data_IF_840860814807
#
_entry.id   IF_840860814807
#
_cell.length_a   1.000
_cell.length_b   1.000
_cell.length_c   1.000
_cell.angle_alpha   90.00
_cell.angle_beta   90.00
_cell.angle_gamma   90.00
#
_symmetry.space_group_name_H-M   'P 1'
#
loop_
_entity.id
_entity.type
_entity.pdbx_description
1 polymer ?
#
# COMPACT_ATOMS: atom_id res chain seq x y z
N UNK A 1 -8.02 -29.58 -4.77
CA UNK A 1 -6.16 -29.39 -5.04
C UNK A 1 -5.79 -28.69 -3.65
N UNK A 2 -4.23 -29.50 -3.60
CA UNK A 2 -3.46 -29.17 -2.55
C UNK A 2 -3.37 -27.64 -2.36
N UNK A 3 -3.38 -26.99 -1.18
CA UNK A 3 -2.95 -25.77 -0.79
C UNK A 3 -1.89 -24.77 -1.89
N UNK A 4 -1.76 -24.46 -2.54
CA UNK A 4 -0.70 -23.67 -3.37
C UNK A 4 0.03 -23.03 -2.37
N UNK A 5 1.36 -22.74 -2.43
CA UNK A 5 2.44 -22.51 -1.68
C UNK A 5 1.90 -20.86 -1.21
N UNK A 6 2.24 -20.97 -0.53
CA UNK A 6 2.10 -19.47 0.19
C UNK A 6 3.24 -18.70 0.16
N UNK A 7 3.47 -17.24 0.57
CA UNK A 7 4.78 -16.26 0.77
C UNK A 7 5.05 -16.61 2.35
N UNK A 8 4.53 -16.75 2.87
CA UNK A 8 4.91 -17.02 4.22
C UNK A 8 5.76 -18.82 4.45
N UNK A 9 5.76 -19.46 3.51
CA UNK A 9 6.14 -20.90 3.42
C UNK A 9 7.93 -20.26 2.97
N UNK A 10 8.62 -21.77 3.45
CA UNK A 10 10.58 -21.18 3.17
C UNK A 10 10.44 -20.83 1.96
N UNK A 11 9.66 -21.40 0.80
CA UNK A 11 9.95 -20.99 -0.48
C UNK A 11 10.10 -19.42 -1.06
N UNK A 12 8.30 -18.99 -0.31
CA UNK A 12 8.23 -17.96 -0.16
C UNK A 12 9.11 -16.60 0.21
N UNK A 13 9.18 -16.90 1.16
CA UNK A 13 10.53 -16.59 2.02
C UNK A 13 12.03 -16.74 1.41
N UNK A 14 12.27 -16.91 0.59
CA UNK A 14 13.65 -16.84 -0.15
C UNK A 14 13.44 -16.11 -1.01
N UNK A 15 12.39 -16.55 -1.86
CA UNK A 15 11.66 -15.61 -2.80
C UNK A 15 11.80 -14.42 -2.88
N UNK A 16 11.37 -14.02 -2.21
CA UNK A 16 11.12 -12.48 -1.64
C UNK A 16 12.42 -11.64 -1.19
N UNK A 17 13.22 -12.63 0.01
CA UNK A 17 14.64 -12.08 -0.05
C UNK A 17 15.69 -11.73 -1.33
N UNK A 18 15.50 -12.90 -2.33
CA UNK A 18 16.33 -12.80 -3.06
C UNK A 18 15.71 -11.45 -4.04
N UNK A 19 14.76 -11.51 -4.52
CA UNK A 19 14.21 -10.11 -5.07
C UNK A 19 14.38 -8.96 -4.07
N UNK A 20 14.45 -8.79 -3.25
CA UNK A 20 15.00 -7.57 -2.79
C UNK A 20 16.34 -7.61 -2.32
N UNK A 21 17.29 -8.63 -2.26
CA UNK A 21 18.40 -8.25 -2.75
C UNK A 21 18.69 -7.61 -3.82
N UNK A 22 18.31 -8.10 -5.18
CA UNK A 22 18.51 -7.78 -6.23
C UNK A 22 18.31 -6.16 -6.56
N UNK A 23 16.93 -6.18 -6.05
CA UNK A 23 16.55 -4.55 -6.57
C UNK A 23 16.93 -3.75 -5.57
N UNK A 24 17.30 -3.96 -3.89
CA UNK A 24 17.47 -2.89 -3.11
C UNK A 24 19.03 -3.49 -2.96
N UNK A 25 20.26 -3.36 -3.22
CA UNK A 25 21.70 -3.77 -3.15
C UNK A 25 22.32 -3.57 -1.86
N UNK A 26 21.81 -2.08 -1.48
CA UNK A 26 21.68 -1.76 0.24
C UNK A 26 21.33 -2.60 0.92
N UNK A 27 20.45 -3.15 1.12
CA UNK A 27 19.73 -4.26 2.06
C UNK A 27 20.44 -5.50 2.23
N UNK A 28 21.54 -5.44 2.89
CA UNK A 28 22.70 -6.42 2.64
C UNK A 28 21.48 -8.43 3.43
N UNK A 29 20.72 -7.39 4.59
CA UNK A 29 20.23 -8.40 5.74
C UNK A 29 18.62 -9.09 4.84
N UNK A 30 18.16 -8.24 3.78
CA UNK A 30 16.58 -8.19 3.15
C UNK A 30 16.11 -7.06 3.86
N UNK A 31 14.69 -7.56 4.12
CA UNK A 31 14.10 -6.79 4.66
C UNK A 31 14.05 -7.04 6.07
N UNK A 32 13.28 -5.32 6.90
CA UNK A 32 13.33 -5.21 8.09
C UNK A 32 12.54 -6.32 8.81
N UNK A 33 12.46 -7.09 10.01
CA UNK A 33 11.58 -8.04 10.52
C UNK A 33 9.85 -7.90 10.14
N UNK A 34 9.46 -6.47 10.46
CA UNK A 34 8.39 -5.63 10.49
C UNK A 34 7.80 -5.82 8.95
N UNK A 35 9.08 -5.04 7.71
CA UNK A 35 8.46 -4.91 7.05
C UNK A 35 8.40 -6.41 6.32
N UNK A 36 9.07 -7.39 6.37
CA UNK A 36 8.60 -8.73 5.84
C UNK A 36 7.66 -9.17 6.18
N UNK A 37 7.40 -9.21 7.56
CA UNK A 37 5.72 -9.56 7.97
C UNK A 37 4.50 -9.14 7.57
N UNK A 38 4.75 -7.64 7.47
CA UNK A 38 3.86 -6.62 6.33
C UNK A 38 3.93 -7.51 5.19
N UNK A 39 5.14 -7.74 4.42
CA UNK A 39 5.21 -7.36 2.86
C UNK A 39 4.54 -9.08 2.39
N UNK A 40 5.06 -9.54 3.11
CA UNK A 40 4.12 -11.37 3.30
C UNK A 40 2.74 -12.01 3.61
N UNK A 41 2.31 -10.86 4.45
CA UNK A 41 1.27 -10.88 4.74
C UNK A 41 -0.01 -10.21 3.42
N UNK A 42 0.62 -9.22 2.93
CA UNK A 42 0.08 -8.47 1.81
C UNK A 42 -0.16 -9.60 0.60
N UNK A 43 1.16 -10.15 0.23
CA UNK A 43 0.97 -10.88 -0.38
C UNK A 43 0.48 -12.25 -0.47
N UNK A 44 0.18 -12.57 0.69
CA UNK A 44 -0.62 -13.72 0.84
C UNK A 44 -1.83 -13.16 1.06
N UNK A 45 -2.84 -11.88 1.05
CA UNK A 45 -3.98 -11.59 0.97
C UNK A 45 -4.49 -11.53 2.12
N UNK A 46 -3.54 -11.66 3.02
CA UNK A 46 -4.09 -11.52 4.80
C UNK A 46 -4.02 -9.77 5.19
N UNK A 47 -5.05 -9.79 4.85
CA UNK A 47 -5.59 -8.33 5.69
C UNK A 47 -4.51 -7.96 6.79
N UNK A 48 -3.98 -6.45 6.98
CA UNK A 48 -3.17 -6.11 8.19
C UNK A 48 -3.39 -4.80 9.00
N UNK A 49 -3.16 -4.40 10.07
CA UNK A 49 -3.37 -3.35 10.83
C UNK A 49 -1.75 -3.15 11.28
N UNK A 50 -1.16 -2.35 10.42
CA UNK A 50 0.31 -1.48 11.20
C UNK A 50 0.31 -0.68 11.83
N UNK A 51 0.56 -0.53 13.51
CA UNK A 51 1.63 0.50 14.13
C UNK A 51 2.41 0.10 14.29
N UNK A 52 3.22 1.31 13.63
CA UNK A 52 4.84 1.32 13.74
C UNK A 52 5.14 2.74 13.75
N UNK A 53 6.16 3.15 14.22
CA UNK A 53 6.59 4.28 14.34
C UNK A 53 6.78 5.05 12.98
N UNK A 54 7.53 6.40 12.95
CA UNK A 54 7.31 7.11 11.72
C UNK A 54 8.85 6.76 11.28
N UNK A 55 9.44 6.74 10.29
CA UNK A 55 11.08 6.27 9.96
C UNK A 55 11.12 4.53 9.98
N UNK A 56 9.72 3.99 10.41
CA UNK A 56 10.25 2.14 10.82
C UNK A 56 10.10 1.64 9.16
N UNK A 57 9.99 2.61 7.90
CA UNK A 57 9.83 1.43 6.67
C UNK A 57 8.62 1.03 6.20
N UNK A 58 7.38 1.73 7.00
CA UNK A 58 5.94 1.12 6.34
C UNK A 58 6.03 1.52 4.35
N UNK A 59 6.39 2.25 3.91
CA UNK A 59 6.23 2.33 2.79
C UNK A 59 6.98 1.18 1.61
N UNK A 60 7.33 -0.01 2.60
CA UNK A 60 7.69 -0.62 2.22
C UNK A 60 6.48 -2.25 1.41
N UNK A 61 5.37 -1.35 2.53
CA UNK A 61 3.84 -2.37 2.01
C UNK A 61 3.07 -1.85 0.90
N UNK A 62 3.69 -1.19 0.02
CA UNK A 62 3.17 -0.29 -1.08
C UNK A 62 4.27 -0.08 -2.41
N UNK A 63 5.35 -0.63 -1.84
CA UNK A 63 6.54 -0.73 -2.98
C UNK A 63 6.96 -2.14 -3.30
N UNK A 64 7.27 -2.79 -2.57
CA UNK A 64 8.10 -4.32 -2.15
C UNK A 64 6.96 -5.20 -3.14
N UNK A 65 5.43 -5.42 -2.33
CA UNK A 65 4.89 -6.13 -3.04
C UNK A 65 3.93 -5.74 -4.69
N UNK A 66 4.73 -5.00 -5.43
CA UNK A 66 4.67 -4.24 -6.72
C UNK A 66 5.78 -5.16 -7.06
N UNK A 67 7.13 -5.30 -6.43
CA UNK A 67 8.22 -5.23 -7.69
C UNK A 67 8.39 -7.13 -7.87
N UNK A 68 7.73 -7.89 -6.83
CA UNK A 68 7.87 -9.02 -7.02
C UNK A 68 8.06 -9.61 -8.78
N UNK A 69 7.19 -8.76 -9.18
CA UNK A 69 6.92 -9.84 -10.62
C UNK A 69 8.12 -9.45 -11.55
N UNK A 70 9.18 -8.24 -11.22
CA UNK A 70 10.53 -7.90 -12.26
C UNK A 70 11.41 -8.77 -12.07
N UNK A 71 11.36 -9.76 -11.47
CA UNK A 71 12.04 -11.23 -11.71
C UNK A 71 12.03 -12.45 -11.80
N UNK A 72 10.60 -12.79 -13.25
CA UNK A 72 9.66 -13.84 -13.11
C UNK A 72 10.83 -15.10 -12.93
N UNK A 73 12.23 -15.21 -13.16
CA UNK A 73 13.08 -16.27 -12.85
C UNK A 73 13.40 -16.66 -11.54
N UNK A 74 13.08 -15.49 -11.01
CA UNK A 74 13.04 -15.62 -9.12
C UNK A 74 12.23 -16.72 -8.76
N UNK A 75 11.36 -17.08 -9.47
CA UNK A 75 9.73 -17.80 -8.68
C UNK A 75 9.84 -19.03 -8.37
N UNK A 76 9.88 -19.88 -7.80
CA UNK A 76 9.49 -21.16 -6.96
C UNK A 76 8.12 -20.76 -7.87
N UNK A 77 7.71 -22.02 -8.42
CA UNK A 77 6.70 -23.13 -8.67
C UNK A 77 5.35 -22.76 -8.05
N UNK A 78 4.54 -22.20 -8.21
CA UNK A 78 2.86 -22.83 -7.38
C UNK A 78 2.79 -20.82 -6.47
N UNK A 79 3.41 -20.23 -6.31
CA UNK A 79 3.43 -18.62 -5.83
C UNK A 79 2.36 -18.22 -5.90
N UNK A 80 1.20 -17.28 -5.37
CA UNK A 80 0.53 -17.37 -5.78
C UNK A 80 0.87 -15.44 -6.53
N UNK A 81 0.60 -15.22 -8.24
CA UNK A 81 1.01 -13.75 -8.66
C UNK A 81 0.26 -13.69 -9.52
N UNK A 82 0.45 -12.25 -9.74
CA UNK A 82 -0.59 -11.02 -10.86
C UNK A 82 0.22 -11.11 -11.93
N UNK A 83 -0.20 -10.57 -13.32
CA UNK A 83 0.61 -10.87 -14.15
C UNK A 83 0.88 -8.92 -14.21
N UNK A 84 0.18 -8.30 -13.92
CA UNK A 84 0.45 -6.81 -14.16
C UNK A 84 0.02 -6.31 -11.91
N UNK A 85 0.52 -6.05 -11.24
CA UNK A 85 0.30 -5.97 -10.10
C UNK A 85 -0.10 -4.91 -9.55
N UNK A 86 -1.41 -4.32 -9.14
CA UNK A 86 -2.11 -3.19 -8.87
C UNK A 86 -1.92 -2.65 -7.45
N UNK A 87 -1.61 -1.60 -6.76
CA UNK A 87 -1.63 -0.91 -5.34
C UNK A 87 -2.53 -0.35 -5.43
N UNK A 88 -3.55 0.14 -4.61
CA UNK A 88 -4.12 1.39 -4.52
C UNK A 88 -4.68 1.62 -3.34
N UNK A 89 -3.78 3.48 -2.93
CA UNK A 89 -3.28 3.83 -1.78
C UNK A 89 -4.28 4.98 -1.56
N UNK A 90 -4.97 4.73 -0.23
CA UNK A 90 -5.86 5.86 0.10
C UNK A 90 -5.04 6.81 0.72
N UNK A 91 -4.72 8.07 0.58
CA UNK A 91 -4.23 9.26 1.22
C UNK A 91 -5.09 10.15 2.00
N UNK A 92 -4.63 10.84 2.71
CA UNK A 92 -5.39 11.59 3.59
C UNK A 92 -5.31 13.32 3.15
N UNK A 93 -3.63 13.33 2.58
CA UNK A 93 -3.41 14.56 2.11
C UNK A 93 -2.97 14.20 0.16
N UNK A 94 -2.98 15.20 -0.08
CA UNK A 94 -2.45 15.32 -1.39
C UNK A 94 -0.90 15.22 -0.97
N UNK A 95 -0.40 16.12 -0.32
CA UNK A 95 1.42 16.19 -0.21
C UNK A 95 1.75 14.80 0.77
N UNK A 96 1.01 13.67 1.33
CA UNK A 96 1.41 12.51 1.31
C UNK A 96 1.42 11.73 0.30
N UNK A 97 0.20 11.77 -0.57
CA UNK A 97 0.01 11.50 -2.06
C UNK A 97 1.73 11.82 -3.10
N UNK A 98 1.71 12.76 -2.97
CA UNK A 98 2.92 13.40 -3.92
C UNK A 98 4.24 12.82 -3.11
N UNK A 99 4.49 12.65 -1.85
CA UNK A 99 5.67 11.75 -1.49
C UNK A 99 5.92 10.63 -1.33
N UNK A 100 4.72 9.97 -1.61
CA UNK A 100 4.76 8.06 -1.57
C UNK A 100 5.03 8.27 -3.22
N UNK A 101 3.92 8.88 -4.14
CA UNK A 101 4.79 9.23 -5.86
C UNK A 101 5.99 9.03 -5.94
N UNK A 102 6.83 10.23 -5.36
CA UNK A 102 8.49 10.81 -4.92
C UNK A 102 9.18 9.45 -5.19
N UNK A 103 8.47 8.91 -3.72
CA UNK A 103 9.66 7.65 -3.75
C UNK A 103 9.54 6.37 -4.35
N UNK A 104 7.95 6.29 -4.76
CA UNK A 104 8.26 5.08 -6.40
C UNK A 104 8.63 5.65 -7.28
N UNK A 105 8.56 6.71 -7.86
CA UNK A 105 9.16 6.66 -9.05
C UNK A 105 10.51 7.87 -9.62
N UNK A 106 11.46 7.54 -8.41
CA UNK A 106 12.37 8.30 -8.76
C UNK A 106 13.46 7.49 -9.79
N UNK A 107 13.63 7.78 -10.70
CA UNK A 107 14.45 7.68 -11.78
C UNK A 107 15.54 8.65 -11.68
N UNK A 108 16.54 8.13 -10.85
CA UNK A 108 17.73 8.76 -10.94
C UNK A 108 17.78 10.26 -11.09
N UNK A 109 17.43 11.51 -10.39
CA UNK A 109 17.48 12.79 -11.11
C UNK A 109 18.48 13.64 -10.09
N UNK A 110 19.66 13.19 -10.61
CA UNK A 110 20.72 14.09 -10.34
C UNK A 110 20.78 14.80 -8.76
N UNK A 111 22.20 14.87 -8.38
CA UNK A 111 22.77 15.08 -6.88
C UNK A 111 22.42 16.21 -6.40
N UNK A 112 21.24 16.94 -6.47
CA UNK A 112 21.06 18.70 -6.38
C UNK A 112 19.88 18.29 -5.21
N UNK A 113 19.49 17.55 -5.38
CA UNK A 113 17.83 17.37 -4.50
C UNK A 113 17.92 16.29 -2.98
N UNK A 114 18.99 16.01 -2.87
CA UNK A 114 19.33 15.06 -1.62
C UNK A 114 18.71 15.65 -0.08
N UNK A 115 17.64 15.82 -0.11
CA UNK A 115 17.12 15.64 1.23
C UNK A 115 16.23 14.59 1.43
N UNK A 116 16.33 13.67 2.59
CA UNK A 116 16.93 12.34 3.43
C UNK A 116 16.45 11.36 1.96
N UNK A 117 17.48 10.84 0.95
CA UNK A 117 16.97 9.92 0.24
C UNK A 117 16.96 8.43 0.50
N UNK A 118 14.84 8.46 0.85
CA UNK A 118 14.67 7.71 1.48
C UNK A 118 15.20 6.28 0.39
N UNK A 119 15.75 4.71 1.37
CA UNK A 119 16.32 3.70 1.27
C UNK A 119 15.58 3.04 -0.24
N UNK A 120 14.26 3.17 -0.84
CA UNK A 120 13.57 2.65 -1.31
C UNK A 120 13.26 3.99 -3.19
N UNK A 121 14.21 4.73 -2.88
CA UNK A 121 14.07 5.93 -4.15
C UNK A 121 14.84 5.38 -5.35
N UNK A 122 15.16 3.83 -6.00
CA UNK A 122 15.70 3.36 -6.83
C UNK A 122 14.53 2.55 -7.33
N UNK A 123 13.72 2.34 -7.39
CA UNK A 123 12.62 1.14 -7.54
C UNK A 123 11.77 2.31 -8.60
N UNK A 124 11.88 1.36 -10.08
CA UNK A 124 11.52 2.18 -11.22
C UNK A 124 9.45 1.84 -11.41
N UNK A 125 8.58 1.99 -9.91
CA UNK A 125 7.31 1.93 -10.17
C UNK A 125 6.62 3.29 -10.46
N UNK A 126 5.98 2.68 -11.42
CA UNK A 126 4.91 3.86 -12.38
C UNK A 126 3.57 4.29 -10.86
N UNK A 127 3.90 5.73 -10.41
CA UNK A 127 2.54 5.45 -9.56
C UNK A 127 2.42 7.06 -9.82
N UNK A 128 0.93 7.50 -9.02
CA UNK A 128 0.37 8.92 -9.52
C UNK A 128 -0.51 8.78 -8.32
N UNK A 129 -0.70 10.88 -8.37
CA UNK A 129 -2.04 11.25 -7.42
C UNK A 129 -3.25 11.29 -7.61
N UNK A 130 -4.22 10.55 -7.68
CA UNK A 130 -5.30 10.47 -8.03
C UNK A 130 -6.07 11.81 -7.52
N UNK A 131 -6.17 13.10 -7.75
CA UNK A 131 -6.63 13.77 -6.70
C UNK A 131 -7.81 14.50 -7.84
N UNK A 132 -8.00 16.36 -7.21
CA UNK A 132 -8.81 16.77 -8.33
C UNK A 132 -7.82 17.53 -9.61
N UNK A 133 -6.56 17.92 -9.04
CA UNK A 133 -5.38 19.27 -10.44
C UNK A 133 -5.05 17.94 -11.22
N UNK A 134 -4.70 16.69 -11.02
CA UNK A 134 -4.64 15.04 -12.14
C UNK A 134 -5.61 14.70 -12.68
N UNK A 135 -6.90 15.18 -11.89
CA UNK A 135 -8.43 14.70 -12.92
C UNK A 135 -8.53 15.73 -13.88
N UNK A 136 -8.19 16.83 -13.56
CA UNK A 136 -8.52 18.27 -14.49
C UNK A 136 -7.48 18.36 -15.16
N UNK A 137 -6.16 18.28 -15.37
CA UNK A 137 -5.33 17.89 -15.80
C UNK A 137 -5.38 17.27 -16.97
N UNK A 138 -5.82 15.86 -16.73
CA UNK A 138 -6.13 14.83 -17.66
C UNK A 138 -7.06 15.10 -18.40
N UNK A 139 -8.26 15.40 -18.00
CA UNK A 139 -9.54 15.88 -18.85
C UNK A 139 -8.83 16.91 -19.80
N UNK A 140 -7.88 17.51 -19.74
CA UNK A 140 -7.48 19.18 -20.75
C UNK A 140 -6.90 18.47 -21.70
N UNK A 141 -6.11 17.18 -21.42
CA UNK A 141 -4.98 16.07 -22.40
C UNK A 141 -6.10 15.30 -22.55
N UNK A 142 -7.44 15.35 -22.73
CA UNK A 142 -8.25 14.00 -23.18
C UNK A 142 -8.33 12.87 -22.83
N UNK A 143 -7.10 12.68 -21.75
CA UNK A 143 -6.86 11.10 -21.07
C UNK A 143 -7.90 10.86 -20.44
N UNK A 144 -8.41 9.50 -20.51
CA UNK A 144 -9.49 8.90 -19.31
C UNK A 144 -8.17 8.26 -18.66
N UNK A 145 -8.34 8.27 -17.33
CA UNK A 145 -7.21 7.97 -16.38
C UNK A 145 -8.04 6.51 -15.76
N UNK A 146 -9.58 6.58 -15.96
CA UNK A 146 -10.43 5.21 -15.19
C UNK A 146 -9.94 4.35 -16.60
N UNK A 147 -9.72 4.48 -17.87
CA UNK A 147 -9.47 3.52 -18.87
C UNK A 147 -8.15 2.72 -18.46
N UNK A 148 -6.80 4.22 -18.55
CA UNK A 148 -5.79 4.00 -18.15
C UNK A 148 -5.54 2.82 -16.72
N UNK A 149 -6.30 2.82 -16.07
CA UNK A 149 -6.06 2.09 -14.48
C UNK A 149 -6.93 0.58 -14.80
N UNK A 150 -7.90 1.17 -15.45
CA UNK A 150 -8.62 -0.41 -16.12
C UNK A 150 -7.63 -1.49 -16.35
N UNK A 151 -7.59 -0.97 -17.31
CA UNK A 151 -6.37 -1.68 -18.32
C UNK A 151 -4.85 -2.35 -17.78
N UNK A 152 -4.26 -1.89 -16.38
CA UNK A 152 -3.15 -1.84 -15.67
C UNK A 152 -1.97 -2.22 -16.60
N UNK A 153 -1.52 -1.27 -17.28
CA UNK A 153 -0.55 -1.07 -18.27
C UNK A 153 0.10 -0.31 -17.51
N UNK A 154 0.20 0.71 -17.40
CA UNK A 154 0.86 2.42 -17.29
C UNK A 154 1.32 2.35 -16.05
N UNK A 155 0.00 2.50 -15.07
CA UNK A 155 0.25 2.80 -13.53
C UNK A 155 0.59 1.47 -12.77
N UNK A 156 1.21 1.00 -11.66
CA UNK A 156 1.19 0.07 -10.88
C UNK A 156 0.96 0.60 -9.08
N UNK A 157 0.98 1.92 -9.25
CA UNK A 157 0.19 2.39 -7.74
C UNK A 157 -0.39 3.71 -7.81
N UNK A 158 -1.92 3.54 -7.48
CA UNK A 158 -2.48 4.70 -6.98
C UNK A 158 -2.77 5.39 -6.10
N UNK A 159 -2.28 6.61 -5.90
CA UNK A 159 -2.54 6.85 -4.61
C UNK A 159 -4.17 7.87 -4.74
N UNK A 160 -5.05 7.65 -3.90
CA UNK A 160 -6.37 8.00 -3.89
C UNK A 160 -6.86 9.35 -3.25
N UNK A 161 -7.32 10.48 -3.02
CA UNK A 161 -8.23 11.37 -1.85
C UNK A 161 -9.47 10.27 -2.02
N UNK A 162 -9.63 10.57 -0.29
CA UNK A 162 -11.14 9.31 -0.35
C UNK A 162 -12.38 10.08 -0.74
N UNK A 163 -12.24 11.05 -1.04
CA UNK A 163 -13.44 11.84 -1.75
C UNK A 163 -13.43 11.34 -3.26
N UNK A 164 -12.95 11.05 -3.79
CA UNK A 164 -12.63 10.37 -4.75
C UNK A 164 -13.42 8.73 -4.83
N UNK A 165 -13.39 8.06 -3.84
CA UNK A 165 -13.94 6.88 -3.83
C UNK A 165 -15.43 6.42 -4.25
N UNK A 166 -15.80 7.79 -4.04
CA UNK A 166 -17.68 7.69 -4.50
C UNK A 166 -17.66 7.68 -5.83
N UNK A 167 -16.73 8.31 -6.81
CA UNK A 167 -16.95 8.65 -8.23
C UNK A 167 -17.27 7.37 -8.44
N UNK A 168 -17.91 7.87 -10.23
CA UNK A 168 -18.99 6.88 -10.50
C UNK A 168 -17.33 6.10 -11.26
N UNK A 169 -16.39 7.02 -11.61
CA UNK A 169 -15.36 6.36 -12.34
C UNK A 169 -14.49 4.74 -11.37
N UNK A 170 -14.50 5.35 -10.39
CA UNK A 170 -14.10 4.20 -9.01
C UNK A 170 -14.97 2.92 -8.82
N UNK A 171 -16.32 3.31 -9.36
CA UNK A 171 -17.56 2.24 -9.46
C UNK A 171 -16.83 1.56 -10.99
N UNK A 172 -16.60 2.11 -11.97
CA UNK A 172 -15.65 1.38 -13.53
C UNK A 172 -14.79 0.86 -13.01
N UNK A 173 -14.23 1.31 -12.35
CA UNK A 173 -12.38 0.69 -12.11
C UNK A 173 -12.53 -0.85 -11.22
N UNK A 174 -13.15 -0.65 -10.09
CA UNK A 174 -13.62 -1.61 -9.58
C UNK A 174 -14.27 -3.35 -10.04
N UNK A 175 -15.29 -2.61 -10.99
CA UNK A 175 -16.12 -3.48 -11.71
C UNK A 175 -14.88 -4.24 -13.41
N UNK A 176 -14.35 -3.85 -13.43
CA UNK A 176 -13.18 -4.10 -14.17
C UNK A 176 -12.89 -5.37 -14.22
N UNK A 177 -13.12 -6.65 -14.93
CA UNK A 177 -12.23 -7.58 -14.93
C UNK A 177 -10.77 -7.83 -14.84
N UNK A 178 -10.24 -7.09 -15.94
CA UNK A 178 -8.80 -6.78 -16.21
C UNK A 178 -8.04 -6.34 -14.55
N UNK A 179 -8.72 -5.35 -14.03
CA UNK A 179 -8.20 -4.75 -12.76
C UNK A 179 -8.80 -5.66 -11.82
N UNK A 180 -9.76 -6.33 -11.50
CA UNK A 180 -9.46 -7.35 -10.24
C UNK A 180 -9.14 -8.20 -10.72
N UNK A 181 -8.70 -8.55 -11.53
CA UNK A 181 -7.22 -9.63 -11.83
C UNK A 181 -5.85 -9.32 -11.43
N UNK A 182 -6.04 -8.11 -11.10
CA UNK A 182 -4.55 -7.30 -11.16
C UNK A 182 -4.27 -6.51 -9.74
N UNK A 183 -5.20 -6.21 -9.35
CA UNK A 183 -5.45 -5.50 -8.02
C UNK A 183 -4.39 -6.32 -7.09
N UNK A 184 -3.73 -6.16 -6.04
CA UNK A 184 -2.77 -6.97 -5.25
C UNK A 184 -3.35 -6.36 -4.15
N UNK A 185 -3.42 -5.14 -3.78
CA UNK A 185 -3.98 -4.48 -2.22
C UNK A 185 -4.14 -3.53 -2.60
N UNK A 186 -5.12 -2.77 -1.63
CA UNK A 186 -5.51 -1.70 -1.02
C UNK A 186 -5.37 -1.28 0.26
N UNK A 187 -4.78 0.11 0.64
CA UNK A 187 -3.99 0.54 1.54
C UNK A 187 -4.41 1.47 1.93
N UNK A 188 -4.71 1.80 3.18
CA UNK A 188 -4.83 3.01 4.06
C UNK A 188 -4.25 3.79 5.37
N UNK A 189 -3.01 4.49 4.12
CA UNK A 189 -2.15 5.51 4.93
C UNK A 189 -2.90 6.21 6.10
N UNK A 190 -2.42 6.54 7.19
CA UNK A 190 -2.41 7.42 8.39
C UNK A 190 -4.23 6.77 8.96
N UNK A 191 -4.51 5.23 9.21
CA UNK A 191 -5.77 4.72 9.41
C UNK A 191 -6.73 5.51 10.41
N UNK A 192 -5.33 5.85 11.46
CA UNK A 192 -6.45 7.04 12.71
C UNK A 192 -7.07 7.84 12.32
N UNK A 193 -6.86 8.26 11.01
CA UNK A 193 -8.09 9.01 10.22
C UNK A 193 -9.11 8.84 10.47
N UNK A 194 -9.23 7.73 10.03
CA UNK A 194 -10.86 6.90 9.88
C UNK A 194 -11.89 7.41 11.55
N UNK A 195 -10.96 7.16 12.16
CA UNK A 195 -12.02 7.33 13.86
C UNK A 195 -11.63 9.26 14.32
N UNK A 196 -10.73 9.63 13.77
CA UNK A 196 -10.53 11.06 13.97
C UNK A 196 -11.26 11.86 13.04
N UNK A 197 -11.44 12.24 11.68
CA UNK A 197 -11.39 12.73 10.95
C UNK A 197 -13.32 12.13 10.06
N UNK A 198 -13.26 10.95 10.44
CA UNK A 198 -14.94 10.20 9.75
C UNK A 198 -16.18 10.50 10.93
N UNK A 199 -15.62 10.98 11.66
CA UNK A 199 -16.76 11.13 12.66
C UNK A 199 -17.26 12.23 12.51
N UNK A 200 -16.74 13.48 12.44
CA UNK A 200 -16.84 14.77 11.95
C UNK A 200 -16.77 16.03 11.36
N UNK A 201 -15.84 15.72 10.66
CA UNK A 201 -14.71 16.54 9.46
C UNK A 201 -14.60 16.19 8.36
N UNK A 202 -14.55 15.08 7.96
CA UNK A 202 -13.85 14.80 6.48
C UNK A 202 -14.55 13.10 6.50
N UNK A 203 -15.72 13.03 6.06
CA UNK A 203 -16.72 12.48 6.19
C UNK A 203 -16.66 10.65 5.16
N UNK A 204 -16.04 11.51 4.43
CA UNK A 204 -15.47 10.63 3.22
C UNK A 204 -14.59 9.27 3.74
N UNK A 205 -13.69 9.48 4.58
CA UNK A 205 -13.35 8.70 5.71
C UNK A 205 -13.80 7.63 5.93
N UNK A 206 -14.62 7.89 6.70
CA UNK A 206 -16.15 6.80 7.64
C UNK A 206 -16.27 6.06 6.31
N UNK A 207 -16.42 6.14 4.49
CA UNK A 207 -17.03 5.37 3.88
C UNK A 207 -15.77 4.59 3.25
N UNK A 208 -14.54 4.86 3.37
CA UNK A 208 -13.34 3.91 3.02
C UNK A 208 -13.53 2.31 3.85
N UNK A 209 -13.31 1.96 4.53
CA UNK A 209 -13.77 0.01 4.83
C UNK A 209 -14.49 -0.30 4.21
N UNK A 210 -16.25 0.71 4.45
CA UNK A 210 -17.58 -0.53 3.61
C UNK A 210 -17.11 0.49 2.04
N UNK A 211 -16.44 0.85 1.21
CA UNK A 211 -15.98 0.80 -0.09
C UNK A 211 -14.92 0.00 -0.54
N UNK A 212 -14.02 -0.14 0.29
CA UNK A 212 -13.13 -1.24 0.09
C UNK A 212 -13.67 -2.55 0.19
N UNK A 213 -14.37 -3.41 1.08
CA UNK A 213 -15.24 -4.38 1.28
C UNK A 213 -16.21 -4.96 0.34
N UNK A 214 -17.23 -3.32 0.25
CA UNK A 214 -17.97 -3.66 -1.34
C UNK A 214 -18.04 -3.65 -2.48
N UNK A 215 -16.44 -3.45 -2.60
CA UNK A 215 -16.01 -3.08 -4.68
C UNK A 215 -14.89 -4.04 -4.45
N UNK A 216 -13.85 -4.11 -3.89
CA UNK A 216 -12.57 -5.10 -3.69
C UNK A 216 -12.38 -6.39 -4.11
N UNK A 217 -11.59 -7.79 -4.84
CA UNK A 217 -11.93 -8.78 -4.81
C UNK A 217 -11.39 -8.97 -2.73
N UNK A 218 -12.36 -10.43 -2.40
CA UNK A 218 -11.94 -10.31 -0.96
C UNK A 218 -10.39 -11.65 -1.39
N UNK A 219 -10.02 -11.57 -2.52
CA UNK A 219 -8.89 -12.23 -2.38
C UNK A 219 -7.39 -11.32 -2.45
N UNK A 220 -7.95 -10.21 -1.89
CA UNK A 220 -6.92 -8.97 -1.82
C UNK A 220 -6.69 -9.10 -0.47
N UNK A 221 -5.34 -8.20 0.13
CA UNK A 221 -5.15 -7.35 1.65
C UNK A 221 -5.51 -6.40 1.73
N UNK A 222 -6.27 -6.06 2.58
CA UNK A 222 -6.40 -4.62 3.31
C UNK A 222 -5.76 -4.33 4.16
N UNK A 223 -5.19 -3.20 3.59
CA UNK A 223 -3.94 -3.17 4.68
C UNK A 223 -3.76 -1.53 5.21
N UNK A 224 -3.68 -1.11 6.25
CA UNK A 224 -3.45 -0.23 7.10
C UNK A 224 -3.02 0.16 8.02
N UNK A 225 -1.90 1.29 7.67
CA UNK A 225 -0.95 1.71 8.33
C UNK A 225 -1.17 3.07 9.06
N UNK A 226 -0.61 3.19 10.25
CA UNK A 226 -0.21 4.40 11.10
C UNK A 226 0.81 4.04 11.82
N UNK A 227 1.65 5.73 13.06
CA UNK A 227 1.86 5.34 13.92
C UNK A 227 1.41 5.59 15.16
N UNK A 228 0.42 6.40 15.00
CA UNK A 228 -0.05 6.93 16.13
C UNK A 228 -1.83 6.32 15.86
N UNK A 229 -1.95 5.24 16.63
CA UNK A 229 -3.19 4.47 17.29
C UNK A 229 -3.11 4.07 18.26
N UNK A 230 -4.04 4.88 19.65
CA UNK A 230 -4.22 4.94 21.06
C UNK A 230 -4.86 3.51 20.88
N UNK A 231 -4.70 2.48 21.99
CA UNK A 231 -4.94 1.63 22.26
C UNK A 231 -6.49 1.22 22.82
N UNK A 232 -7.12 0.66 22.84
CA UNK A 232 -8.77 0.15 23.18
C UNK A 232 -9.83 1.42 22.43
N UNK A 233 -10.78 2.21 22.58
CA UNK A 233 -11.60 2.44 21.88
C UNK A 233 -11.39 3.18 20.78
N UNK A 234 -10.45 3.86 20.18
CA UNK A 234 -9.56 3.78 18.87
C UNK A 234 -9.43 3.20 17.88
N UNK A 235 -8.46 2.09 18.65
CA UNK A 235 -8.22 1.51 17.76
C UNK A 235 -9.64 -0.05 17.51
N UNK A 236 -10.70 -0.17 18.16
CA UNK A 236 -12.02 -0.93 17.83
C UNK A 236 -12.37 -0.21 16.61
N UNK A 237 -12.49 1.05 17.11
CA UNK A 237 -13.64 1.53 16.07
C UNK A 237 -12.59 1.75 14.34
N UNK A 238 -11.80 1.72 14.19
CA UNK A 238 -10.95 1.90 13.35
C UNK A 238 -10.92 0.18 12.36
N UNK A 239 -10.85 -1.02 13.40
CA UNK A 239 -11.27 -2.12 13.15
C UNK A 239 -12.54 -2.06 12.39
N UNK A 240 -13.44 -2.21 13.19
CA UNK A 240 -14.80 -1.69 12.89
C UNK A 240 -15.18 -1.27 11.79
N UNK A 241 -14.22 -0.17 11.55
CA UNK A 241 -14.94 0.37 9.92
C UNK A 241 -14.20 -0.25 8.81
N UNK A 242 -13.16 -1.24 8.97
CA UNK A 242 -12.20 -1.27 8.22
C UNK A 242 -12.83 -3.22 7.73
N UNK A 243 -14.09 -3.73 8.85
CA UNK A 243 -14.15 -5.08 8.95
C UNK A 243 -13.19 -5.98 9.71
N UNK A 244 -12.37 -6.09 10.20
CA UNK A 244 -11.18 -6.18 10.93
C UNK A 244 -11.83 -7.08 12.37
N UNK A 245 -12.43 -8.13 12.30
CA UNK A 245 -13.08 -8.81 13.22
C UNK A 245 -12.29 -10.04 13.47
N UNK A 246 -11.88 -10.34 14.69
CA UNK A 246 -11.44 -11.88 15.17
C UNK A 246 -10.56 -13.11 14.66
N UNK A 247 -9.58 -12.62 14.56
CA UNK A 247 -8.03 -12.99 13.88
C UNK A 247 -8.27 -13.28 12.12
N UNK A 248 -9.20 -12.46 11.71
CA UNK A 248 -9.25 -12.35 10.22
C UNK A 248 -8.19 -11.42 9.69
N UNK A 249 -7.45 -10.90 10.31
CA UNK A 249 -6.61 -10.05 10.19
C UNK A 249 -5.03 -10.14 11.36
N UNK A 250 -3.89 -9.32 10.51
CA UNK A 250 -2.81 -9.80 11.28
C UNK A 250 -2.81 -7.87 11.75
N UNK A 251 -2.34 -7.97 13.31
CA UNK A 251 -1.97 -7.08 14.00
C UNK A 251 -0.42 -6.88 14.42
N UNK A 252 -0.02 -5.96 13.16
CA UNK A 252 1.41 -5.81 13.78
C UNK A 252 1.92 -4.47 14.90
N UNK A 253 1.98 -4.49 15.71
CA UNK A 253 2.04 -3.37 16.48
C UNK A 253 3.57 -3.37 17.17
N UNK A 254 4.28 -2.04 17.42
CA UNK A 254 5.41 -1.71 17.61
C UNK A 254 5.87 -0.90 18.76
N UNK A 255 6.48 -0.70 19.19
CA UNK A 255 6.90 0.33 20.50
C UNK A 255 6.97 1.26 19.29
N UNK A 256 6.64 2.70 19.92
CA UNK A 256 7.12 3.65 19.31
C UNK A 256 7.84 4.47 20.52
N UNK A 257 8.51 3.80 21.45
CA UNK A 257 9.93 4.54 22.06
C UNK A 257 11.24 4.87 21.19
N UNK A 258 11.56 5.77 21.78
CA UNK A 258 12.72 6.39 20.51
C UNK A 258 13.68 6.58 21.51
N UNK A 259 14.78 5.52 22.07
CA UNK A 259 16.09 5.79 23.11
C UNK A 259 16.80 6.83 23.11
N UNK A 260 17.10 7.19 21.65
CA UNK A 260 17.78 8.32 21.55
C UNK A 260 17.05 9.86 21.14
N UNK A 261 15.51 10.07 21.86
CA UNK A 261 15.20 10.88 22.37
C UNK A 261 15.13 11.69 23.71
N UNK A 262 15.91 12.79 24.19
CA UNK A 262 15.78 13.33 25.23
C UNK A 262 14.50 14.24 25.54
N UNK A 263 13.69 13.86 26.16
CA UNK A 263 12.87 14.90 26.57
C UNK A 263 12.95 15.70 27.62
N UNK A 264 13.59 16.98 27.60
CA UNK A 264 13.63 18.18 28.22
C UNK A 264 12.19 18.48 28.99
N UNK A 265 12.32 18.92 30.24
CA UNK A 265 11.54 19.70 31.36
C UNK A 265 11.71 21.28 31.31
#
# INVERSE_FOLDING_TARGET
MAPGHRWQDPVGLETINMIVRKLIPTWTNGLHAVQLELVLSILDGIDVLCCTATGDGKSAAFSIPILYNEHPEAYGAGLPTRARPIGVVITPTKALADNIVCLLHVSAIGPLMAFEVHELSNLHISAFSYCKETLSEARKAGIRLAAEIQECQKWQVICVDPEHLRDKEWRQITESPTFRANVLFACVDEVHLVNEWGLSFRLAFAAIGTFLRGRFPTSISLVSLTAMLESGSPTISVCKSLGFFGGNFRLIQRSNERPNTQFGI
#
